data_IF_833079743584
#
_entry.id   IF_833079743584
#
_cell.length_a   1.000
_cell.length_b   1.000
_cell.length_c   1.000
_cell.angle_alpha   90.00
_cell.angle_beta   90.00
_cell.angle_gamma   90.00
#
_symmetry.space_group_name_H-M   'P 1'
#
loop_
_entity.id
_entity.type
_entity.pdbx_description
1 polymer ?
#
# COMPACT_ATOMS: atom_id res chain seq x y z
N UNK A 1 -35.47 -12.11 54.94
CA UNK A 1 -36.58 -11.31 54.77
C UNK A 1 -37.04 -11.14 52.96
N UNK A 2 -37.91 -11.95 52.89
CA UNK A 2 -38.36 -12.11 51.68
C UNK A 2 -39.13 -11.09 51.21
N UNK A 3 -39.40 -10.43 50.47
CA UNK A 3 -39.76 -8.61 49.37
C UNK A 3 -39.80 -9.06 47.90
N UNK A 4 -41.22 -9.73 48.24
CA UNK A 4 -41.43 -10.18 46.57
C UNK A 4 -41.58 -8.83 45.69
N UNK A 5 -41.63 -8.80 44.53
CA UNK A 5 -41.57 -7.64 43.52
C UNK A 5 -43.06 -7.86 43.14
N UNK A 6 -44.17 -7.13 43.55
CA UNK A 6 -45.67 -6.70 42.98
C UNK A 6 -45.53 -5.94 41.33
N UNK A 7 -45.79 -6.74 40.65
CA UNK A 7 -46.68 -5.65 39.44
C UNK A 7 -47.44 -4.32 39.47
N UNK A 8 -47.16 -3.85 39.33
CA UNK A 8 -48.19 -2.18 38.93
C UNK A 8 -48.57 -1.78 37.59
N UNK A 9 -49.53 -1.70 36.64
CA UNK A 9 -50.37 -1.90 35.79
C UNK A 9 -49.95 -0.81 34.57
N UNK A 10 -49.92 -0.87 33.36
CA UNK A 10 -49.39 -0.34 32.45
C UNK A 10 -50.84 0.85 31.99
N UNK A 11 -51.07 2.16 32.41
CA UNK A 11 -51.76 3.16 32.23
C UNK A 11 -50.53 3.97 31.33
N UNK A 12 -51.14 4.15 30.41
CA UNK A 12 -50.37 4.86 28.87
C UNK A 12 -50.73 6.24 29.13
N UNK A 13 -49.76 6.78 29.38
CA UNK A 13 -49.23 8.12 29.06
C UNK A 13 -48.01 8.75 29.15
N UNK A 14 -47.30 8.64 27.68
CA UNK A 14 -45.90 9.37 27.45
C UNK A 14 -46.16 10.76 28.03
N UNK A 15 -45.00 11.10 28.76
CA UNK A 15 -44.17 12.79 28.55
C UNK A 15 -42.95 12.56 28.16
N UNK A 16 -42.64 13.51 27.02
CA UNK A 16 -41.44 14.03 26.45
C UNK A 16 -40.59 14.05 27.89
N UNK A 17 -39.15 14.03 27.64
CA UNK A 17 -38.51 14.32 28.20
C UNK A 17 -37.16 14.36 27.47
N UNK A 18 -36.28 15.48 27.16
CA UNK A 18 -35.10 16.57 26.71
C UNK A 18 -33.74 15.86 26.64
N UNK A 19 -33.25 15.95 25.25
CA UNK A 19 -31.79 15.33 25.51
C UNK A 19 -30.86 16.00 27.05
N UNK A 20 -30.61 15.16 27.84
CA UNK A 20 -29.19 15.39 28.80
C UNK A 20 -28.81 13.62 29.11
N UNK A 21 -28.03 13.44 29.77
CA UNK A 21 -27.32 12.22 30.15
C UNK A 21 -27.80 10.73 29.37
N UNK A 22 -26.34 10.50 29.12
CA UNK A 22 -25.69 9.31 29.14
C UNK A 22 -24.21 9.03 28.38
N UNK A 23 -23.27 9.68 28.55
CA UNK A 23 -21.98 8.72 28.53
C UNK A 23 -22.05 7.75 29.13
N UNK A 24 -21.25 6.52 28.42
CA UNK A 24 -20.83 5.34 29.12
C UNK A 24 -22.00 4.14 29.11
N UNK A 25 -21.73 3.30 28.78
CA UNK A 25 -21.84 1.59 28.59
C UNK A 25 -22.22 0.90 27.59
N UNK A 26 -20.86 1.22 26.33
CA UNK A 26 -21.27 -0.11 25.60
C UNK A 26 -19.57 -0.26 25.68
N UNK A 27 -19.28 -1.34 26.75
CA UNK A 27 -18.11 -2.76 26.87
C UNK A 27 -18.91 -3.51 27.18
N UNK A 28 -18.70 -4.50 26.73
CA UNK A 28 -19.09 -5.91 27.22
C UNK A 28 -20.73 -6.30 27.03
N UNK A 29 -20.82 -7.15 25.76
CA UNK A 29 -22.09 -8.22 26.09
C UNK A 29 -22.49 -8.18 24.49
N UNK A 30 -21.00 -8.95 23.95
CA UNK A 30 -20.92 -9.96 23.03
C UNK A 30 -19.63 -10.97 22.90
N UNK A 31 -20.06 -12.03 23.89
CA UNK A 31 -19.24 -13.27 24.18
C UNK A 31 -20.07 -14.43 25.08
N UNK A 32 -21.24 -15.11 24.42
CA UNK A 32 -21.73 -16.27 25.44
C UNK A 32 -22.50 -17.00 24.45
N UNK A 33 -22.11 -17.34 23.42
CA UNK A 33 -22.87 -18.86 22.60
C UNK A 33 -21.90 -19.26 21.41
N UNK A 34 -21.37 -20.38 21.89
CA UNK A 34 -20.88 -21.41 21.23
C UNK A 34 -21.09 -22.63 22.52
N UNK A 35 -22.24 -23.55 22.26
CA UNK A 35 -21.91 -24.55 22.83
C UNK A 35 -22.92 -25.29 21.73
N UNK A 36 -22.62 -27.02 21.40
CA UNK A 36 -23.40 -27.26 20.87
C UNK A 36 -22.89 -27.22 18.98
N UNK A 37 -22.02 -27.86 17.75
CA UNK A 37 -21.67 -29.08 18.05
C UNK A 37 -22.07 -30.16 16.89
N UNK A 38 -20.94 -30.28 15.95
CA UNK A 38 -21.12 -31.17 14.78
C UNK A 38 -19.87 -31.34 14.09
N UNK A 39 -19.10 -32.20 14.59
CA UNK A 39 -17.63 -32.99 13.91
C UNK A 39 -17.87 -33.22 12.01
N UNK A 40 -17.09 -32.22 11.39
CA UNK A 40 -17.13 -32.99 10.00
C UNK A 40 -15.75 -32.51 9.72
N UNK A 41 -15.03 -33.10 10.28
CA UNK A 41 -13.29 -33.02 9.79
C UNK A 41 -12.85 -33.31 8.51
N UNK A 42 -12.93 -32.11 7.34
CA UNK A 42 -11.78 -31.91 6.35
C UNK A 42 -10.42 -32.13 6.42
N UNK A 43 -10.37 -33.72 6.43
CA UNK A 43 -8.48 -33.83 6.27
C UNK A 43 -8.55 -33.91 5.07
N UNK A 44 -7.65 -32.63 4.60
CA UNK A 44 -6.79 -32.08 3.12
C UNK A 44 -6.00 -33.07 3.36
N UNK A 45 -5.67 -34.33 3.57
CA UNK A 45 -4.32 -35.08 3.19
C UNK A 45 -3.50 -34.85 1.86
N UNK A 46 -2.94 -33.88 1.56
CA UNK A 46 -2.13 -34.08 0.32
C UNK A 46 -1.30 -35.03 0.07
N UNK A 47 -0.95 -35.99 -0.82
CA UNK A 47 -0.15 -37.29 -0.77
C UNK A 47 1.16 -36.25 -1.38
N UNK A 48 2.41 -37.08 -0.94
CA UNK A 48 3.69 -36.65 -1.49
C UNK A 48 4.45 -37.32 -2.39
N UNK A 49 3.73 -36.90 -3.51
CA UNK A 49 4.73 -37.86 -5.02
C UNK A 49 5.12 -36.69 -5.61
N UNK A 50 6.34 -36.68 -6.21
CA UNK A 50 7.55 -38.17 -6.30
C UNK A 50 8.44 -36.78 -6.96
N UNK A 51 9.63 -37.71 -6.21
CA UNK A 51 11.43 -36.45 -6.27
C UNK A 51 11.47 -37.73 -7.84
N UNK A 52 11.55 -36.71 -8.88
CA UNK A 52 12.04 -37.36 -10.41
C UNK A 52 13.51 -37.19 -10.17
N UNK A 53 13.89 -37.98 -10.60
CA UNK A 53 15.79 -37.98 -10.68
C UNK A 53 16.03 -38.25 -12.11
N UNK A 54 16.87 -37.01 -12.78
CA UNK A 54 18.01 -37.62 -13.86
C UNK A 54 17.46 -36.47 -14.91
N UNK A 55 18.58 -36.57 -15.96
CA UNK A 55 19.62 -36.93 -15.67
C UNK A 55 20.89 -36.08 -15.88
N UNK A 56 22.11 -36.40 -15.87
CA UNK A 56 23.81 -35.95 -15.82
C UNK A 56 23.78 -35.34 -17.54
N UNK A 57 24.45 -34.57 -17.09
CA UNK A 57 25.76 -33.64 -18.21
C UNK A 57 24.97 -33.65 -19.69
N UNK A 58 26.03 -32.75 -20.13
CA UNK A 58 27.36 -33.10 -21.10
C UNK A 58 28.35 -32.00 -20.77
N UNK A 59 29.51 -32.78 -20.44
CA UNK A 59 30.85 -32.15 -20.43
C UNK A 59 31.28 -31.70 -21.71
N UNK A 60 31.70 -30.03 -21.52
CA UNK A 60 32.32 -29.89 -23.11
C UNK A 60 33.78 -30.02 -23.12
N UNK A 61 34.17 -30.98 -23.60
CA UNK A 61 35.80 -30.85 -23.68
C UNK A 61 36.21 -29.99 -24.92
N UNK A 62 36.57 -28.84 -24.69
CA UNK A 62 37.20 -28.18 -25.87
C UNK A 62 38.22 -27.16 -25.83
N UNK A 63 39.87 -27.94 -25.60
CA UNK A 63 40.80 -28.06 -25.48
C UNK A 63 41.90 -27.23 -26.83
N UNK A 64 42.23 -25.99 -26.70
CA UNK A 64 43.01 -25.45 -28.02
C UNK A 64 44.51 -24.80 -27.16
N UNK A 65 45.46 -25.91 -26.98
CA UNK A 65 46.58 -25.63 -27.19
C UNK A 65 47.12 -24.15 -27.75
N UNK A 66 47.85 -23.31 -26.63
CA UNK A 66 48.58 -22.09 -26.87
C UNK A 66 49.55 -22.20 -25.61
N UNK A 67 50.29 -22.96 -25.97
CA UNK A 67 51.78 -23.20 -25.10
C UNK A 67 52.13 -21.23 -25.67
N UNK A 68 52.24 -20.49 -24.74
CA UNK A 68 53.25 -19.67 -24.51
C UNK A 68 54.14 -19.86 -23.11
N UNK A 69 55.28 -20.52 -23.59
CA UNK A 69 56.58 -21.00 -22.73
C UNK A 69 56.87 -19.25 -22.83
N UNK A 70 56.92 -18.34 -21.74
CA UNK A 70 57.58 -17.22 -21.63
C UNK A 70 58.14 -17.06 -19.71
N UNK A 71 59.59 -17.32 -20.26
CA UNK A 71 59.75 -17.08 -18.67
C UNK A 71 59.85 -16.60 -17.74
N UNK A 72 60.19 -16.80 -16.42
CA UNK A 72 59.93 -16.37 -15.16
C UNK A 72 60.91 -15.40 -14.72
N UNK A 73 61.03 -14.05 -15.34
CA UNK A 73 61.59 -13.26 -14.58
C UNK A 73 60.34 -11.56 -14.58
N UNK A 74 60.18 -11.05 -14.27
CA UNK A 74 60.37 -9.84 -13.51
C UNK A 74 58.72 -9.80 -12.48
N UNK A 75 59.25 -9.21 -11.16
CA UNK A 75 57.99 -9.09 -10.00
C UNK A 75 57.72 -8.11 -10.31
N UNK A 76 56.15 -8.46 -11.14
CA UNK A 76 55.05 -7.18 -11.45
C UNK A 76 54.20 -7.61 -10.61
N UNK A 77 54.24 -7.36 -9.35
CA UNK A 77 52.62 -7.43 -8.61
C UNK A 77 51.08 -6.84 -8.96
N UNK A 78 51.20 -6.96 -10.43
CA UNK A 78 50.08 -6.91 -11.09
C UNK A 78 49.20 -7.34 -9.89
N UNK A 79 48.67 -7.84 -8.98
CA UNK A 79 47.27 -8.38 -8.69
C UNK A 79 46.15 -7.82 -9.14
N UNK A 80 45.74 -7.72 -10.04
CA UNK A 80 44.34 -7.54 -10.91
C UNK A 80 43.71 -8.42 -9.98
N UNK A 81 43.42 -7.47 -8.55
CA UNK A 81 42.27 -8.23 -7.49
C UNK A 81 41.06 -8.40 -8.79
N UNK A 82 41.22 -9.70 -9.41
CA UNK A 82 39.54 -11.06 -9.34
C UNK A 82 39.27 -10.43 -7.69
N UNK A 83 39.05 -9.55 -6.93
CA UNK A 83 38.18 -9.38 -6.61
C UNK A 83 36.53 -10.24 -7.06
N UNK A 84 36.26 -11.24 -6.97
CA UNK A 84 34.88 -11.92 -7.82
C UNK A 84 34.25 -10.50 -6.98
N UNK A 85 33.31 -9.90 -7.76
CA UNK A 85 33.36 -8.91 -7.12
C UNK A 85 31.95 -9.22 -5.72
N UNK A 86 31.42 -8.22 -5.46
CA UNK A 86 30.67 -8.53 -4.50
C UNK A 86 29.20 -9.01 -5.39
N UNK A 87 27.89 -9.97 -5.25
CA UNK A 87 26.94 -10.39 -5.34
C UNK A 87 26.01 -8.72 -5.81
N UNK A 88 25.27 -8.83 -6.78
CA UNK A 88 24.47 -7.77 -6.96
C UNK A 88 23.73 -7.30 -6.18
N UNK A 89 24.18 -5.85 -5.66
CA UNK A 89 23.28 -5.03 -4.60
C UNK A 89 23.93 -5.52 -3.26
N UNK A 90 25.42 -6.51 -3.12
CA UNK A 90 25.76 -6.30 -1.67
C UNK A 90 27.79 -5.42 -1.92
N UNK A 91 28.08 -5.02 -1.02
CA UNK A 91 29.24 -4.82 -0.78
C UNK A 91 30.07 -4.92 0.14
N UNK A 92 31.69 -4.87 -0.13
CA UNK A 92 32.39 -4.98 1.52
C UNK A 92 32.94 -3.59 1.13
N UNK A 93 32.08 -3.01 2.77
CA UNK A 93 31.91 -1.64 3.38
C UNK A 93 32.97 -1.16 4.18
N UNK A 94 33.57 -2.31 4.83
CA UNK A 94 34.66 -1.92 5.66
C UNK A 94 36.27 -2.86 5.47
N UNK A 95 36.09 -3.02 4.17
CA UNK A 95 37.27 -4.02 3.37
C UNK A 95 37.86 -4.51 4.61
N UNK A 96 37.56 -5.99 5.24
CA UNK A 96 38.04 -6.89 5.74
C UNK A 96 37.90 -8.29 4.77
N UNK A 97 38.55 -8.53 4.20
CA UNK A 97 38.80 -9.92 3.75
C UNK A 97 38.14 -11.14 4.31
N UNK A 98 37.85 -10.65 5.61
CA UNK A 98 37.77 -12.27 6.48
C UNK A 98 35.82 -12.21 6.12
N UNK A 99 35.13 -11.23 6.25
CA UNK A 99 33.61 -11.32 6.28
C UNK A 99 32.86 -11.33 4.82
N UNK A 100 34.13 -10.81 4.14
CA UNK A 100 33.22 -10.84 2.69
C UNK A 100 32.28 -9.29 2.03
N UNK A 101 30.91 -9.58 1.54
CA UNK A 101 30.23 -8.61 0.83
C UNK A 101 28.92 -9.00 2.31
N UNK A 102 29.33 -7.89 2.94
CA UNK A 102 28.54 -7.89 4.68
C UNK A 102 27.42 -7.26 4.25
N UNK A 103 27.33 -6.10 3.48
CA UNK A 103 26.28 -5.34 3.27
C UNK A 103 25.45 -5.27 2.11
N UNK A 104 24.24 -5.27 2.99
CA UNK A 104 22.66 -5.21 1.58
C UNK A 104 22.79 -3.59 1.38
N UNK A 105 22.94 -3.51 0.07
CA UNK A 105 22.73 -1.88 -0.53
C UNK A 105 21.86 -2.04 -1.00
N UNK A 106 20.55 -2.77 -1.42
CA UNK A 106 19.36 -2.69 -1.68
C UNK A 106 18.21 -2.34 -0.63
N UNK A 107 18.37 -2.36 0.57
CA UNK A 107 17.82 -2.91 2.08
C UNK A 107 18.23 -1.80 2.89
N UNK A 108 19.69 -1.75 3.34
CA UNK A 108 20.28 -0.99 4.39
C UNK A 108 19.85 0.41 4.14
N UNK A 109 19.07 0.96 5.34
CA UNK A 109 18.70 2.29 5.13
C UNK A 109 20.65 3.45 5.17
N UNK A 110 21.66 2.50 5.89
CA UNK A 110 22.67 3.50 6.10
C UNK A 110 24.19 3.30 5.06
N UNK A 111 23.50 2.30 3.80
CA UNK A 111 24.27 1.66 3.09
C UNK A 111 23.40 1.69 1.61
N UNK A 112 22.71 3.02 1.09
CA UNK A 112 21.69 2.73 0.36
C UNK A 112 22.64 2.91 -1.11
N UNK A 113 22.50 2.08 -1.94
CA UNK A 113 22.91 2.17 -3.30
C UNK A 113 24.37 2.17 -3.14
N UNK A 114 24.95 2.54 -2.06
CA UNK A 114 26.03 2.47 -1.92
C UNK A 114 26.97 2.62 -0.30
N UNK A 115 27.89 2.39 -0.11
CA UNK A 115 28.86 2.24 1.50
C UNK A 115 28.55 3.22 1.83
N UNK A 116 28.17 3.93 3.00
CA UNK A 116 27.69 5.06 3.83
C UNK A 116 26.98 5.84 3.18
N UNK A 117 26.06 5.46 2.22
CA UNK A 117 25.09 6.41 1.47
C UNK A 117 23.86 6.34 2.55
N UNK A 118 22.95 6.95 4.16
CA UNK A 118 22.41 7.02 4.48
C UNK A 118 21.65 7.67 4.10
N UNK A 119 20.00 7.04 4.29
CA UNK A 119 18.97 7.89 3.58
C UNK A 119 18.72 8.82 5.07
N UNK A 120 18.68 9.93 4.84
CA UNK A 120 18.16 10.42 6.23
C UNK A 120 17.24 11.57 5.96
N UNK A 121 16.24 12.03 6.87
CA UNK A 121 15.48 13.27 6.75
C UNK A 121 15.09 13.44 7.42
N UNK A 122 14.84 14.84 8.24
CA UNK A 122 14.21 15.37 9.16
C UNK A 122 12.94 15.32 9.72
N UNK A 123 12.35 15.25 8.53
CA UNK A 123 11.16 15.32 8.60
C UNK A 123 9.83 13.93 8.16
N UNK A 124 10.24 13.14 7.22
CA UNK A 124 9.92 11.92 6.60
C UNK A 124 10.44 10.87 7.25
N UNK A 125 8.95 9.60 7.37
CA UNK A 125 9.95 8.23 7.47
C UNK A 125 10.33 7.67 5.80
N UNK A 126 11.61 7.26 5.73
CA UNK A 126 12.84 7.24 4.75
C UNK A 126 13.41 5.88 5.18
N UNK A 127 13.42 5.26 3.89
CA UNK A 127 14.29 4.14 4.09
C UNK A 127 15.19 3.39 2.39
N UNK A 128 15.40 2.63 2.54
CA UNK A 128 16.74 2.21 1.06
C UNK A 128 15.46 0.99 0.31
N UNK A 129 14.66 1.34 -0.56
CA UNK A 129 14.29 0.57 -1.23
C UNK A 129 15.11 0.19 -3.03
N UNK A 130 15.43 -1.32 -2.84
CA UNK A 130 15.97 -1.13 -4.52
C UNK A 130 17.12 -0.58 -4.75
N UNK A 131 18.17 -0.02 -3.76
CA UNK A 131 19.22 0.91 -3.66
C UNK A 131 19.41 1.94 -3.50
N UNK A 132 17.81 2.61 -3.42
CA UNK A 132 17.67 3.95 -3.83
C UNK A 132 17.27 4.77 -2.18
N UNK A 133 17.10 5.61 -1.49
CA UNK A 133 16.46 6.09 -0.50
C UNK A 133 15.00 6.18 -1.14
N UNK A 134 14.06 6.19 -0.76
CA UNK A 134 13.00 6.55 -0.53
C UNK A 134 11.57 6.66 0.68
N UNK A 135 10.89 7.47 0.52
CA UNK A 135 10.06 7.66 1.59
C UNK A 135 9.07 6.68 1.85
N UNK A 136 9.09 5.72 3.62
CA UNK A 136 8.21 4.38 3.45
C UNK A 136 6.94 4.63 3.74
N UNK A 137 6.66 5.89 4.28
CA UNK A 137 5.14 6.21 4.34
C UNK A 137 5.16 8.02 4.65
N UNK A 138 3.72 8.38 3.88
CA UNK A 138 3.34 9.36 3.91
C UNK A 138 2.64 9.53 5.27
N UNK A 139 2.51 11.23 5.60
CA UNK A 139 1.39 11.59 6.70
C UNK A 139 0.15 11.23 6.14
N UNK A 140 -1.27 11.14 6.25
CA UNK A 140 -2.43 10.91 6.10
C UNK A 140 -2.79 12.40 5.07
N UNK A 141 -2.92 11.83 3.95
CA UNK A 141 -3.51 12.94 2.40
C UNK A 141 -2.56 13.65 1.86
N UNK A 142 -1.40 13.00 2.45
CA UNK A 142 -0.37 13.22 1.77
C UNK A 142 0.25 12.01 0.76
N UNK A 143 0.95 11.98 -0.38
CA UNK A 143 1.52 10.90 -1.11
C UNK A 143 2.61 11.68 -1.93
N UNK A 144 3.70 10.46 -2.58
CA UNK A 144 5.09 11.03 -3.11
C UNK A 144 4.63 10.59 -4.68
N UNK A 145 3.92 11.49 -5.40
CA UNK A 145 3.39 11.04 -6.82
C UNK A 145 4.43 11.30 -7.89
N UNK A 146 5.91 11.81 -7.49
CA UNK A 146 6.50 11.63 -8.89
C UNK A 146 7.97 10.67 -7.86
N UNK A 147 7.86 10.31 -6.84
CA UNK A 147 9.58 9.16 -6.96
C UNK A 147 10.10 10.22 -6.17
N UNK A 148 10.21 10.98 -6.26
CA UNK A 148 11.18 12.06 -6.26
C UNK A 148 11.80 12.32 -4.82
N UNK A 149 13.25 11.97 -4.28
CA UNK A 149 13.84 11.53 -2.46
C UNK A 149 14.10 13.22 -2.46
N UNK A 150 13.85 14.25 -3.08
CA UNK A 150 13.65 16.23 -3.19
C UNK A 150 13.01 16.71 -2.19
N UNK A 151 11.83 16.25 -2.14
CA UNK A 151 10.40 17.03 -2.73
C UNK A 151 9.18 16.38 -1.77
N UNK A 152 9.83 14.61 -1.41
CA UNK A 152 8.94 13.72 -0.86
C UNK A 152 7.39 13.55 -1.43
N UNK A 153 6.82 13.56 -0.09
CA UNK A 153 5.11 13.74 0.39
C UNK A 153 4.80 15.12 -0.64
N UNK A 154 4.88 15.12 -1.29
CA UNK A 154 4.87 16.88 -2.43
C UNK A 154 3.24 16.66 -2.44
N UNK A 155 2.54 15.63 -2.73
CA UNK A 155 1.12 16.23 -3.24
C UNK A 155 -0.11 15.87 -2.02
N UNK A 156 -1.01 16.56 -2.31
CA UNK A 156 -1.85 16.34 -1.62
C UNK A 156 -3.63 15.74 -2.21
N UNK A 157 -3.00 14.22 -1.53
CA UNK A 157 -4.44 13.38 -2.18
C UNK A 157 -5.61 13.98 -1.72
N UNK A 158 -6.17 14.73 -0.81
CA UNK A 158 -7.31 15.46 -0.34
C UNK A 158 -7.87 16.62 -0.78
N UNK A 159 -6.87 17.22 -1.23
CA UNK A 159 -7.52 18.48 -2.14
C UNK A 159 -6.94 19.22 -3.17
N UNK A 160 -6.33 18.08 -3.84
CA UNK A 160 -5.61 18.23 -5.40
C UNK A 160 -6.29 17.65 -5.95
N UNK A 161 -7.04 18.41 -7.37
CA UNK A 161 -8.08 18.37 -7.98
C UNK A 161 -7.33 17.08 -9.24
N UNK A 162 -5.70 17.34 -9.38
CA UNK A 162 -5.09 16.32 -10.07
C UNK A 162 -4.78 15.01 -9.31
N UNK A 163 -4.80 14.62 -8.06
CA UNK A 163 -4.36 13.55 -7.17
C UNK A 163 -5.69 13.32 -6.44
N UNK A 164 -6.42 13.39 -6.73
CA UNK A 164 -7.51 13.28 -6.10
C UNK A 164 -8.24 11.67 -5.19
N UNK A 165 -7.64 11.91 -4.25
CA UNK A 165 -8.21 10.01 -3.55
C UNK A 165 -6.83 9.14 -3.71
N UNK A 166 -5.27 10.00 -4.78
CA UNK A 166 -4.12 9.11 -4.85
C UNK A 166 -3.46 9.73 -6.19
N UNK A 167 -2.30 9.36 -6.04
CA UNK A 167 -1.83 10.14 -7.05
C UNK A 167 -2.19 9.94 -8.64
N UNK A 168 -2.09 10.56 -9.58
CA UNK A 168 -2.45 10.69 -10.93
C UNK A 168 -4.25 10.16 -10.96
N UNK A 169 -4.54 10.83 -10.53
CA UNK A 169 -6.34 10.67 -10.46
C UNK A 169 -7.45 11.85 -10.75
N UNK A 170 -6.90 12.77 -11.73
CA UNK A 170 -7.39 13.84 -11.76
C UNK A 170 -9.18 13.35 -11.61
N UNK A 171 -9.64 14.54 -11.01
CA UNK A 171 -11.44 14.86 -10.78
C UNK A 171 -11.86 15.03 -12.66
N UNK A 172 -13.23 14.94 -12.68
CA UNK A 172 -13.59 15.48 -14.36
C UNK A 172 -13.84 16.71 -14.05
N UNK A 173 -13.27 17.24 -15.43
CA UNK A 173 -14.02 18.76 -15.57
C UNK A 173 -15.27 19.06 -14.44
N UNK A 174 -15.22 20.14 -14.06
CA UNK A 174 -15.91 20.75 -12.79
C UNK A 174 -16.25 19.95 -11.83
N UNK A 175 -15.32 19.10 -11.55
CA UNK A 175 -15.33 18.65 -10.26
C UNK A 175 -14.15 19.15 -9.14
N UNK A 176 -14.24 19.39 -8.00
CA UNK A 176 -12.74 19.65 -7.19
C UNK A 176 -13.05 18.17 -6.21
N UNK A 177 -11.85 18.33 -6.12
CA UNK A 177 -11.24 17.37 -5.07
C UNK A 177 -11.73 17.75 -3.47
N UNK A 178 -12.44 17.21 -2.51
CA UNK A 178 -12.77 17.10 -0.91
C UNK A 178 -12.92 15.72 -0.21
N UNK A 179 -11.74 16.13 0.57
CA UNK A 179 -11.18 14.75 1.37
C UNK A 179 -10.59 13.46 0.30
N UNK A 180 -10.41 13.75 -0.88
CA UNK A 180 -9.80 12.62 -1.54
C UNK A 180 -11.40 12.54 -2.31
N UNK A 181 -12.28 12.75 -2.56
CA UNK A 181 -13.25 12.31 -3.43
C UNK A 181 -13.52 13.60 -4.24
N UNK A 182 -13.76 13.12 -5.53
CA UNK A 182 -14.08 13.95 -6.67
C UNK A 182 -15.67 14.40 -6.45
N UNK A 183 -15.99 16.09 -6.00
CA UNK A 183 -17.36 16.60 -5.86
C UNK A 183 -17.42 17.14 -7.02
N UNK A 184 -18.91 17.26 -7.25
CA UNK A 184 -19.40 18.12 -8.35
C UNK A 184 -19.52 19.38 -7.91
N UNK A 185 -19.11 20.48 -8.30
CA UNK A 185 -18.94 22.38 -8.58
C UNK A 185 -20.00 22.72 -8.83
N UNK A 186 -21.11 22.60 -9.72
CA UNK A 186 -22.43 23.08 -9.98
C UNK A 186 -23.04 21.75 -10.97
N UNK A 187 -24.28 21.87 -11.18
CA UNK A 187 -25.39 21.49 -11.75
C UNK A 187 -24.98 21.11 -13.05
N UNK A 188 -24.29 21.79 -13.88
CA UNK A 188 -23.81 21.34 -14.90
C UNK A 188 -22.40 20.14 -15.36
N UNK A 189 -21.59 20.38 -14.00
CA UNK A 189 -20.95 18.96 -13.83
C UNK A 189 -21.15 17.77 -13.52
N UNK A 190 -22.63 17.54 -13.26
CA UNK A 190 -23.28 16.14 -13.85
C UNK A 190 -23.77 16.01 -15.03
N UNK A 191 -24.43 17.00 -16.02
CA UNK A 191 -25.29 16.84 -17.33
C UNK A 191 -23.97 16.07 -18.23
N UNK A 192 -24.25 15.38 -18.37
CA UNK A 192 -23.11 15.14 -19.62
C UNK A 192 -24.43 14.32 -20.90
N UNK A 193 -25.36 14.06 -21.29
CA UNK A 193 -26.42 14.24 -22.11
C UNK A 193 -27.80 13.58 -20.52
N UNK A 194 -27.55 12.76 -20.11
CA UNK A 194 -28.61 12.36 -18.75
C UNK A 194 -29.20 12.94 -17.82
N UNK A 195 -29.14 14.32 -18.38
CA UNK A 195 -29.95 15.43 -17.15
C UNK A 195 -29.26 15.25 -16.03
N UNK A 196 -28.17 15.10 -15.16
CA UNK A 196 -27.58 14.91 -14.34
C UNK A 196 -27.57 15.77 -13.26
N UNK A 197 -27.77 15.89 -12.17
CA UNK A 197 -27.91 17.10 -10.84
C UNK A 197 -26.95 16.64 -9.84
N UNK A 198 -26.29 17.80 -9.60
CA UNK A 198 -25.40 17.97 -8.54
C UNK A 198 -25.78 17.94 -7.20
N UNK A 199 -25.88 16.68 -6.51
CA UNK A 199 -26.62 17.00 -5.17
C UNK A 199 -25.85 18.15 -3.68
N UNK A 200 -26.63 18.36 -2.98
CA UNK A 200 -26.05 19.45 -2.34
C UNK A 200 -25.14 19.14 -1.15
N UNK A 201 -23.92 19.97 -0.45
CA UNK A 201 -22.84 19.45 0.16
C UNK A 201 -23.22 18.48 1.42
N UNK A 202 -24.68 18.48 2.04
CA UNK A 202 -24.97 17.51 2.88
C UNK A 202 -24.36 16.11 2.62
N UNK A 203 -24.93 15.86 1.25
CA UNK A 203 -24.30 14.66 0.59
C UNK A 203 -23.58 14.00 -0.61
N UNK A 204 -22.31 14.89 0.29
CA UNK A 204 -21.12 14.95 -0.43
C UNK A 204 -20.65 15.30 -1.96
N UNK A 205 -21.75 16.26 -2.37
CA UNK A 205 -21.84 16.85 -3.98
C UNK A 205 -21.60 15.69 -4.66
N UNK A 206 -22.07 14.91 -4.61
CA UNK A 206 -21.69 13.47 -5.96
C UNK A 206 -23.14 14.09 -6.63
N UNK A 207 -22.55 13.46 -8.21
CA UNK A 207 -24.24 13.52 -9.04
C UNK A 207 -25.08 12.59 -8.93
N UNK A 208 -26.06 13.37 -9.80
CA UNK A 208 -27.32 11.98 -9.37
C UNK A 208 -27.74 12.11 -10.76
N UNK A 209 -28.29 11.01 -11.26
CA UNK A 209 -29.09 10.52 -12.39
C UNK A 209 -30.24 9.88 -11.72
N UNK A 210 -31.62 11.00 -12.86
CA UNK A 210 -32.93 10.71 -11.60
C UNK A 210 -32.35 9.93 -10.33
N UNK A 211 -33.12 8.76 -9.70
CA UNK A 211 -33.45 8.08 -8.13
C UNK A 211 -31.50 7.65 -8.01
N UNK A 212 -30.43 7.59 -8.67
CA UNK A 212 -29.07 6.66 -9.17
C UNK A 212 -28.49 8.13 -8.55
N UNK A 213 -27.48 7.81 -7.32
CA UNK A 213 -26.14 8.88 -6.92
C UNK A 213 -25.59 7.73 -7.52
N UNK A 214 -24.71 8.48 -8.12
CA UNK A 214 -23.41 8.12 -8.74
C UNK A 214 -22.00 8.24 -7.83
N UNK A 215 -20.92 7.46 -8.06
CA UNK A 215 -19.96 7.23 -7.56
C UNK A 215 -19.13 8.77 -7.61
N UNK A 216 -17.96 8.85 -6.58
CA UNK A 216 -17.41 10.53 -6.76
C UNK A 216 -16.85 10.14 -7.77
N UNK A 217 -16.48 11.50 -8.56
CA UNK A 217 -16.12 11.53 -9.96
C UNK A 217 -17.21 11.06 -11.07
N UNK A 218 -18.32 10.39 -11.21
CA UNK A 218 -18.78 10.02 -11.84
C UNK A 218 -20.10 10.95 -12.24
N UNK A 219 -20.47 11.23 -13.46
CA UNK A 219 -20.82 12.10 -14.60
C UNK A 219 -22.18 11.16 -14.47
N UNK A 220 -23.24 12.10 -15.22
CA UNK A 220 -24.66 11.37 -15.97
C UNK A 220 -24.18 11.30 -17.51
N UNK A 221 -24.53 10.31 -17.89
CA UNK A 221 -24.49 9.96 -19.29
C UNK A 221 -25.54 9.43 -19.98
N UNK A 222 -25.77 9.54 -21.39
CA UNK A 222 -27.26 9.54 -21.87
C UNK A 222 -27.94 8.07 -21.54
N UNK A 223 -28.79 7.97 -21.80
CA UNK A 223 -29.90 6.83 -20.62
C UNK A 223 -29.72 6.80 -19.70
N UNK A 224 -29.42 7.85 -18.43
CA UNK A 224 -29.45 8.15 -17.24
C UNK A 224 -28.34 7.20 -16.28
N UNK A 225 -27.60 6.92 -16.80
CA UNK A 225 -26.47 6.51 -16.23
C UNK A 225 -25.44 6.91 -15.81
N UNK A 226 -24.77 6.23 -14.57
CA UNK A 226 -23.43 6.78 -13.98
C UNK A 226 -22.27 6.37 -14.68
N UNK A 227 -21.44 6.71 -14.89
CA UNK A 227 -20.01 6.21 -15.13
C UNK A 227 -19.28 7.57 -15.33
N UNK A 228 -17.60 6.91 -15.79
CA UNK A 228 -17.10 8.24 -16.35
C UNK A 228 -17.00 9.21 -17.07
N UNK A 229 -16.89 10.44 -17.30
CA UNK A 229 -16.79 11.40 -18.24
C UNK A 229 -16.10 10.85 -19.88
#
# INVERSE_FOLDING_TARGET
MVKGCSAAPIDGRAPAIDDAWLMDMRIGCVLAICAAGVLSACSITRPLDEYDEGPASPASDGGTDSSVVGDVSEASTDVVSEQAGCPSGFADCDQDPSNGCETDLQTSASHCGECQARCESDVWDVGCVQGACRVLSCPTGLDDCNGSVTDWCETSILMSAAHCGGCNKPCPDGFSCINGLCSCDSQKSCDHGGGGSCMPASTGRLCRCDQTVCDPGEVCLDGEVCGAP
#
